data_IF_485940653871
#
_entry.id   IF_485940653871
#
_cell.length_a   1.000
_cell.length_b   1.000
_cell.length_c   1.000
_cell.angle_alpha   90.00
_cell.angle_beta   90.00
_cell.angle_gamma   90.00
#
_symmetry.space_group_name_H-M   'P 1'
#
loop_
_entity.id
_entity.type
_entity.pdbx_description
1 polymer ?
#
# COMPACT_ATOMS: atom_id res chain seq x y z
N UNK A 1 -3.76 -12.79 -11.96
CA UNK A 1 -3.70 -12.05 -10.81
C UNK A 1 -2.45 -10.89 -10.76
N UNK A 2 -2.52 -10.23 -9.76
CA UNK A 2 -1.81 -8.52 -9.70
C UNK A 2 -0.62 -8.54 -8.30
N UNK A 3 0.30 -7.60 -8.06
CA UNK A 3 0.72 -7.00 -7.09
C UNK A 3 0.76 -5.79 -7.25
N UNK A 4 0.34 -5.35 -6.17
CA UNK A 4 0.63 -3.77 -6.08
C UNK A 4 2.02 -3.41 -4.89
N UNK A 5 3.29 -2.99 -5.66
CA UNK A 5 4.45 -2.88 -5.07
C UNK A 5 4.91 -1.30 -4.95
N UNK A 6 5.33 -1.30 -3.79
CA UNK A 6 5.94 0.40 -3.41
C UNK A 6 6.20 0.58 -2.31
N UNK A 7 6.58 2.03 -1.88
CA UNK A 7 7.02 2.28 -0.37
C UNK A 7 6.23 1.99 0.55
N UNK A 8 6.15 2.28 1.46
CA UNK A 8 5.22 1.81 2.52
C UNK A 8 4.45 3.18 2.65
N UNK A 9 2.92 3.84 2.60
CA UNK A 9 2.56 4.74 2.94
C UNK A 9 2.26 5.30 1.76
N UNK A 10 2.37 4.72 0.55
CA UNK A 10 2.13 4.86 -1.19
C UNK A 10 0.43 4.99 -1.67
N UNK A 11 0.07 4.64 -0.55
CA UNK A 11 -1.83 4.10 -0.95
C UNK A 11 -1.96 2.59 -1.43
N UNK A 12 -1.16 1.70 -1.26
CA UNK A 12 -1.53 0.38 -2.11
C UNK A 12 -2.64 -0.20 -1.78
N UNK A 13 -3.03 0.01 -0.72
CA UNK A 13 -4.32 -0.40 -0.14
C UNK A 13 -5.14 -0.47 -0.33
N UNK A 14 -5.65 1.20 -0.61
CA UNK A 14 -6.42 2.18 -0.89
C UNK A 14 -6.73 1.75 -2.62
N UNK A 15 -5.74 1.34 -3.39
CA UNK A 15 -5.86 1.29 -4.73
C UNK A 15 -6.27 0.03 -4.59
N UNK A 16 -5.91 -0.63 -3.97
CA UNK A 16 -5.88 -1.96 -4.15
C UNK A 16 -7.84 -2.67 -4.06
N UNK A 17 -8.51 -2.16 -2.86
CA UNK A 17 -9.70 -1.85 -2.43
C UNK A 17 -10.73 -0.89 -3.94
N UNK A 18 -9.88 0.33 -4.25
CA UNK A 18 -10.53 1.06 -5.26
C UNK A 18 -11.17 -0.34 -6.76
N UNK A 19 -9.74 -0.53 -6.94
CA UNK A 19 -9.86 -2.16 -8.17
C UNK A 19 -10.82 -2.69 -7.88
N UNK A 20 -10.59 -3.17 -6.61
CA UNK A 20 -11.71 -4.03 -6.18
C UNK A 20 -12.94 -3.97 -6.31
N UNK A 21 -13.07 -2.46 -5.42
CA UNK A 21 -14.71 -1.70 -5.82
C UNK A 21 -15.61 -1.54 -7.19
N UNK A 22 -14.57 -0.90 -7.77
CA UNK A 22 -14.65 -0.75 -9.44
C UNK A 22 -14.63 -2.25 -10.86
N UNK A 23 -14.48 -3.14 -9.92
CA UNK A 23 -14.12 -5.10 -10.12
C UNK A 23 -15.84 -4.86 -10.51
N UNK A 24 -16.81 -4.39 -9.83
CA UNK A 24 -18.31 -4.67 -9.35
C UNK A 24 -18.45 -6.37 -9.71
N UNK A 25 -17.54 -7.12 -8.56
CA UNK A 25 -17.53 -8.50 -8.49
C UNK A 25 -18.73 -8.88 -7.32
N UNK A 26 -19.45 -10.09 -7.17
CA UNK A 26 -20.55 -10.45 -6.42
C UNK A 26 -20.05 -10.56 -5.76
N UNK A 27 -18.55 -10.89 -5.43
CA UNK A 27 -17.79 -11.55 -4.07
C UNK A 27 -16.74 -10.89 -4.31
N UNK A 28 -16.30 -9.94 -3.15
CA UNK A 28 -15.26 -9.30 -3.12
C UNK A 28 -15.11 -9.40 -1.23
N UNK A 29 -13.35 -9.85 -1.04
CA UNK A 29 -13.33 -10.19 0.27
C UNK A 29 -11.68 -9.56 0.51
N UNK A 30 -11.41 -8.85 1.30
CA UNK A 30 -10.20 -7.97 1.70
C UNK A 30 -9.74 -8.89 3.02
N UNK A 31 -8.65 -9.64 2.44
CA UNK A 31 -7.90 -10.58 4.08
C UNK A 31 -6.52 -9.45 4.50
N UNK A 32 -6.79 -9.04 5.19
CA UNK A 32 -5.84 -8.05 6.12
C UNK A 32 -5.28 -8.54 7.02
N UNK A 33 -4.05 -7.88 7.68
CA UNK A 33 -3.62 -8.47 8.87
C UNK A 33 -4.55 -7.86 10.19
N UNK A 34 -5.00 -6.89 9.87
CA UNK A 34 -5.98 -5.90 11.34
C UNK A 34 -6.86 -6.93 11.55
N UNK A 35 -7.30 -7.80 11.11
CA UNK A 35 -8.41 -9.17 11.59
C UNK A 35 -7.85 -10.18 11.93
N UNK A 36 -6.49 -10.04 12.00
CA UNK A 36 -5.71 -11.94 12.52
C UNK A 36 -5.02 -11.33 13.53
N UNK A 37 -5.00 -10.33 14.27
CA UNK A 37 -3.91 -9.68 15.00
C UNK A 37 -4.07 -10.73 16.43
N UNK A 38 -2.83 -11.41 17.17
CA UNK A 38 -2.67 -12.19 17.68
C UNK A 38 -3.58 -14.04 17.57
N UNK A 39 -3.55 -13.95 16.40
CA UNK A 39 -3.59 -15.29 15.04
C UNK A 39 -2.35 -16.14 15.61
N UNK A 40 -2.37 -17.97 16.05
CA UNK A 40 -1.76 -18.20 15.67
C UNK A 40 -1.22 -18.94 14.24
N UNK A 41 0.45 -19.13 13.68
CA UNK A 41 0.11 -19.23 11.77
C UNK A 41 -0.73 -20.39 11.88
N UNK A 42 -1.67 -21.15 12.54
CA UNK A 42 -2.55 -22.10 11.70
C UNK A 42 -3.82 -21.66 11.91
N UNK A 43 -4.46 -20.41 12.90
CA UNK A 43 -5.88 -19.75 12.53
C UNK A 43 -5.75 -19.06 11.44
N UNK A 44 -4.32 -18.40 11.27
CA UNK A 44 -4.23 -17.57 10.17
C UNK A 44 -4.68 -18.07 8.80
N UNK A 45 -3.98 -19.16 8.95
CA UNK A 45 -3.64 -19.94 7.54
C UNK A 45 -5.53 -21.13 7.64
N UNK A 46 -6.25 -20.95 8.52
CA UNK A 46 -7.26 -21.28 8.39
C UNK A 46 -8.22 -20.65 8.43
N UNK A 47 -8.08 -18.74 8.52
CA UNK A 47 -8.45 -17.95 8.06
C UNK A 47 -8.38 -17.31 6.45
N UNK A 48 -7.61 -17.26 6.03
CA UNK A 48 -7.23 -17.15 4.60
C UNK A 48 -7.44 -18.62 3.71
N UNK A 49 -7.57 -19.51 4.04
CA UNK A 49 -8.18 -20.91 3.25
C UNK A 49 -9.28 -20.40 3.44
N UNK A 50 -10.41 -20.10 4.44
CA UNK A 50 -12.06 -19.95 4.21
C UNK A 50 -12.08 -18.73 3.48
N UNK A 51 -11.77 -17.98 3.34
CA UNK A 51 -11.60 -16.72 2.83
C UNK A 51 -11.65 -17.08 1.12
N UNK A 52 -10.55 -18.10 0.41
CA UNK A 52 -10.35 -18.68 -0.86
C UNK A 52 -11.97 -19.48 -0.96
N UNK A 53 -12.19 -20.57 0.32
CA UNK A 53 -13.66 -21.19 -0.27
C UNK A 53 -14.69 -20.66 -0.34
N UNK A 54 -14.92 -19.31 0.39
CA UNK A 54 -15.79 -18.60 -0.18
C UNK A 54 -15.90 -17.95 -1.14
N UNK A 55 -14.46 -17.33 -1.05
CA UNK A 55 -14.29 -16.74 -3.31
C UNK A 55 -15.02 -17.76 -3.96
N UNK A 56 -14.89 -19.38 -3.84
CA UNK A 56 -14.78 -20.42 -5.18
C UNK A 56 -16.32 -20.70 -5.16
N UNK A 57 -16.98 -20.05 -4.05
CA UNK A 57 -18.43 -20.26 -4.67
C UNK A 57 -19.15 -19.42 -5.44
N UNK A 58 -18.93 -18.12 -5.39
CA UNK A 58 -18.86 -16.98 -6.46
C UNK A 58 -18.64 -17.70 -7.82
N UNK A 59 -19.02 -17.36 -9.15
CA UNK A 59 -19.15 -17.42 -10.47
C UNK A 59 -17.75 -16.44 -10.79
N UNK A 60 -17.50 -14.83 -10.32
CA UNK A 60 -17.12 -13.94 -10.18
C UNK A 60 -16.42 -13.74 -8.82
N UNK A 61 -15.13 -13.86 -9.08
CA UNK A 61 -14.32 -13.29 -6.76
C UNK A 61 -13.69 -12.57 -7.71
N UNK A 62 -13.27 -11.30 -6.15
CA UNK A 62 -12.18 -10.66 -5.82
C UNK A 62 -11.34 -10.73 -4.50
N UNK A 63 -10.35 -11.07 -4.48
CA UNK A 63 -9.60 -11.47 -3.20
C UNK A 63 -8.59 -10.37 -2.91
N UNK A 64 -8.71 -9.57 -2.28
CA UNK A 64 -7.03 -8.63 -1.90
C UNK A 64 -6.76 -9.30 -0.62
N UNK A 65 -4.62 -9.51 -0.58
CA UNK A 65 -4.70 -9.78 0.11
C UNK A 65 -3.84 -9.03 0.47
N UNK A 66 -3.74 -7.99 1.20
CA UNK A 66 -3.47 -7.16 1.99
C UNK A 66 -2.00 -7.30 2.91
N UNK A 67 -1.11 -6.35 2.70
CA UNK A 67 0.35 -6.46 3.61
C UNK A 67 1.02 -7.76 3.73
N UNK A 68 1.17 -8.29 2.44
CA UNK A 68 1.41 -9.73 2.79
C UNK A 68 2.71 -10.05 3.69
N UNK A 69 3.73 -9.28 3.94
CA UNK A 69 4.69 -9.06 4.94
C UNK A 69 4.32 -8.90 6.47
N UNK A 70 3.12 -8.44 6.36
CA UNK A 70 2.56 -8.63 8.11
C UNK A 70 1.45 -9.76 8.11
N UNK A 71 0.72 -10.33 7.32
CA UNK A 71 0.22 -11.79 7.25
C UNK A 71 1.07 -12.81 7.45
N UNK A 72 2.92 -12.58 6.87
CA UNK A 72 3.55 -13.41 7.64
C UNK A 72 4.41 -13.35 8.46
N UNK A 73 4.16 -12.51 9.62
CA UNK A 73 4.51 -12.22 10.32
C UNK A 73 6.31 -11.87 10.21
N UNK A 74 6.68 -11.11 9.01
CA UNK A 74 8.03 -10.69 8.69
C UNK A 74 8.75 -9.88 9.55
N UNK A 75 10.01 -9.89 9.34
CA UNK A 75 11.11 -8.98 10.85
C UNK A 75 11.81 -8.89 10.18
N UNK A 76 12.84 -8.09 9.89
CA UNK A 76 14.15 -8.24 8.85
C UNK A 76 15.22 -8.53 10.01
N UNK A 77 14.71 -8.18 10.93
CA UNK A 77 16.21 -8.48 12.28
C UNK A 77 16.09 -9.88 12.26
N UNK A 78 17.77 -10.63 11.57
CA UNK A 78 17.40 -12.16 11.82
C UNK A 78 16.31 -13.13 11.42
N UNK A 79 16.00 -12.52 10.21
CA UNK A 79 14.83 -13.00 8.90
C UNK A 79 14.21 -14.10 9.24
N UNK A 80 12.57 -13.70 9.76
CA UNK A 80 11.80 -14.34 10.82
C UNK A 80 10.50 -14.29 9.90
N UNK A 81 9.90 -15.14 9.49
CA UNK A 81 8.38 -15.24 9.53
C UNK A 81 8.19 -16.63 9.55
N UNK A 82 6.48 -16.46 9.59
CA UNK A 82 5.22 -17.13 9.23
C UNK A 82 5.29 -18.53 8.21
N UNK A 83 6.59 -19.62 8.26
CA UNK A 83 6.33 -20.49 6.79
C UNK A 83 5.43 -21.12 6.71
N UNK A 84 4.58 -21.37 8.04
CA UNK A 84 3.76 -22.05 7.56
C UNK A 84 2.43 -21.19 6.72
N UNK A 85 2.11 -19.46 6.88
CA UNK A 85 1.68 -19.08 6.19
C UNK A 85 1.95 -19.06 4.70
N UNK A 86 3.64 -18.64 4.40
CA UNK A 86 3.94 -18.81 3.72
C UNK A 86 3.20 -19.99 2.40
N UNK A 87 3.71 -21.39 2.69
CA UNK A 87 3.43 -22.06 1.87
C UNK A 87 1.73 -22.12 1.77
N UNK A 88 0.87 -21.78 2.53
CA UNK A 88 -0.27 -21.56 2.53
C UNK A 88 -0.85 -20.97 1.44
N UNK A 89 -0.39 -19.50 1.35
CA UNK A 89 -0.50 -18.34 0.45
C UNK A 89 -0.11 -18.00 -1.11
N UNK A 90 0.89 -19.09 -1.06
CA UNK A 90 1.84 -19.87 -2.42
C UNK A 90 0.81 -21.13 -2.87
N UNK A 91 0.79 -21.97 -2.64
CA UNK A 91 -0.85 -22.99 -2.80
C UNK A 91 -1.72 -22.57 -3.53
N UNK A 92 -2.35 -21.63 -2.22
CA UNK A 92 -3.55 -20.52 -2.61
C UNK A 92 -3.60 -19.72 -4.06
N UNK A 93 -2.68 -19.06 -3.90
CA UNK A 93 -2.19 -18.01 -5.21
C UNK A 93 -2.09 -19.37 -6.59
N UNK A 94 -1.59 -20.43 -6.66
CA UNK A 94 -1.59 -21.30 -7.58
C UNK A 94 -2.35 -21.96 -8.24
N UNK A 95 -3.83 -22.22 -7.07
CA UNK A 95 -4.63 -23.14 -6.70
C UNK A 95 -5.54 -22.76 -8.21
N UNK A 96 -5.88 -23.05 -8.79
CA UNK A 96 -7.40 -22.32 -9.74
C UNK A 96 -8.48 -22.87 -9.58
N UNK A 97 -9.30 -22.02 -9.39
CA UNK A 97 -10.86 -21.93 -9.26
C UNK A 97 -11.60 -22.64 -9.36
N UNK A 98 -12.34 -23.49 -9.50
CA UNK A 98 -13.52 -24.75 -10.16
C UNK A 98 -13.65 -24.05 -11.28
N UNK A 99 -14.01 -25.34 -12.35
CA UNK A 99 -14.69 -24.86 -13.43
C UNK A 99 -15.96 -24.37 -13.68
N UNK A 100 -15.67 -22.82 -14.84
CA UNK A 100 -16.50 -21.71 -15.29
C UNK A 100 -16.44 -20.80 -14.33
N UNK A 101 -15.71 -20.74 -12.80
CA UNK A 101 -15.41 -19.41 -11.65
C UNK A 101 -13.96 -19.06 -12.38
N UNK A 102 -14.48 -17.09 -11.97
CA UNK A 102 -12.94 -16.86 -11.95
C UNK A 102 -13.05 -16.00 -10.51
N UNK A 103 -11.63 -16.08 -10.62
CA UNK A 103 -10.88 -15.37 -9.50
C UNK A 103 -9.59 -14.74 -9.82
N UNK A 104 -10.01 -13.39 -9.73
CA UNK A 104 -8.71 -12.03 -9.15
C UNK A 104 -8.31 -12.37 -7.66
N UNK A 105 -7.04 -12.27 -7.77
CA UNK A 105 -6.48 -11.87 -6.58
C UNK A 105 -5.86 -10.34 -6.60
N UNK A 106 -5.59 -9.88 -5.94
CA UNK A 106 -4.81 -8.64 -6.09
C UNK A 106 -3.95 -8.86 -4.16
N UNK A 107 -2.82 -8.83 -4.51
CA UNK A 107 -1.79 -8.45 -3.61
C UNK A 107 -1.01 -7.18 -3.23
N UNK A 108 -0.97 -6.37 -1.83
CA UNK A 108 0.17 -5.69 -1.69
C UNK A 108 1.38 -5.89 -0.87
N UNK A 109 2.42 -5.26 -0.90
CA UNK A 109 3.51 -5.36 -0.39
C UNK A 109 4.41 -4.23 -0.04
N UNK A 110 4.93 -3.74 0.52
CA UNK A 110 5.40 -2.75 0.88
C UNK A 110 7.20 -3.22 0.30
N UNK A 111 7.49 -4.55 0.26
CA UNK A 111 8.54 -5.41 0.27
C UNK A 111 8.94 -6.14 -0.37
N UNK A 112 9.06 -5.31 -1.91
CA UNK A 112 9.82 -6.32 -2.94
C UNK A 112 10.68 -7.60 -2.81
N UNK A 113 11.44 -6.72 -2.16
CA UNK A 113 12.79 -7.55 -1.84
C UNK A 113 12.46 -9.37 -1.13
N UNK A 114 11.43 -8.95 -0.27
CA UNK A 114 10.86 -10.27 0.54
C UNK A 114 10.39 -11.17 -0.27
N UNK A 115 9.65 -10.43 -0.72
CA UNK A 115 8.40 -11.14 -1.70
C UNK A 115 9.25 -12.15 -3.25
N UNK A 116 10.42 -11.36 -3.18
CA UNK A 116 11.15 -12.04 -4.08
C UNK A 116 12.09 -12.98 -3.70
N UNK A 117 12.81 -13.04 -3.01
CA UNK A 117 12.99 -14.11 -2.21
C UNK A 117 12.35 -15.23 -1.74
N UNK A 118 11.05 -14.90 -1.32
CA UNK A 118 10.22 -15.79 -1.19
C UNK A 118 9.58 -16.98 -2.22
N UNK A 119 9.81 -16.35 -3.88
CA UNK A 119 9.59 -16.74 -4.91
C UNK A 119 8.16 -16.47 -5.02
N UNK A 120 7.56 -15.51 -4.27
CA UNK A 120 6.46 -15.41 -4.19
C UNK A 120 5.74 -14.58 -5.34
N UNK A 121 6.56 -13.80 -5.38
CA UNK A 121 6.33 -12.60 -6.84
C UNK A 121 6.13 -13.53 -8.22
N UNK A 122 6.65 -14.35 -8.47
CA UNK A 122 6.32 -15.43 -9.64
C UNK A 122 5.18 -16.08 -9.34
N UNK A 123 4.29 -16.46 -8.49
CA UNK A 123 2.90 -16.47 -8.36
C UNK A 123 1.60 -15.46 -8.84
N UNK A 124 2.36 -14.48 -9.36
CA UNK A 124 1.69 -13.31 -9.23
C UNK A 124 1.88 -13.26 -10.82
N UNK A 125 0.61 -12.93 -12.15
CA UNK A 125 0.87 -12.93 -13.14
C UNK A 125 1.07 -11.33 -14.06
N UNK A 126 1.47 -10.27 -12.72
CA UNK A 126 1.81 -9.01 -13.66
C UNK A 126 1.96 -8.06 -11.85
N UNK A 127 3.04 -7.62 -11.98
CA UNK A 127 3.25 -5.83 -11.07
C UNK A 127 2.87 -5.08 -11.14
N UNK A 128 2.17 -4.33 -10.50
CA UNK A 128 2.35 -2.40 -10.54
C UNK A 128 3.15 -1.72 -9.45
N UNK A 129 3.66 -1.02 -10.03
CA UNK A 129 4.80 -0.12 -9.22
C UNK A 129 3.87 1.11 -8.63
N UNK A 130 3.73 0.99 -7.47
CA UNK A 130 3.05 2.55 -6.75
C UNK A 130 3.83 3.42 -6.27
N UNK A 131 4.17 4.33 -6.89
CA UNK A 131 5.66 5.40 -6.18
C UNK A 131 4.71 5.87 -5.31
N UNK A 132 6.44 6.46 -4.65
CA UNK A 132 5.74 8.03 -4.12
C UNK A 132 5.80 9.32 -4.73
N UNK A 133 5.38 10.15 -4.17
CA UNK A 133 5.08 11.67 -4.94
C UNK A 133 6.64 12.39 -5.10
N UNK A 134 7.52 12.12 -6.29
CA UNK A 134 8.79 12.53 -6.17
C UNK A 134 8.95 14.06 -6.58
N UNK A 135 7.91 14.66 -7.13
CA UNK A 135 8.06 15.93 -7.33
C UNK A 135 7.54 17.01 -6.86
N UNK A 136 7.91 18.56 -6.80
CA UNK A 136 7.25 19.47 -6.34
C UNK A 136 5.95 19.94 -6.71
N UNK A 137 6.09 19.51 -8.33
CA UNK A 137 4.75 19.60 -8.85
C UNK A 137 3.50 18.49 -8.90
N UNK A 138 3.53 17.64 -8.50
CA UNK A 138 3.07 16.69 -8.00
C UNK A 138 2.17 16.70 -6.69
N UNK A 139 3.67 17.12 -5.92
CA UNK A 139 2.83 17.36 -4.43
C UNK A 139 1.96 18.93 -4.38
N UNK A 140 2.45 19.44 -5.43
CA UNK A 140 1.35 20.81 -5.07
C UNK A 140 -0.37 20.14 -5.97
N UNK A 141 -0.01 19.64 -7.03
CA UNK A 141 -1.38 19.22 -7.38
C UNK A 141 -1.84 18.42 -6.39
N UNK A 142 -1.56 17.20 -5.50
CA UNK A 142 -2.30 16.44 -4.90
C UNK A 142 -2.73 17.48 -3.43
N UNK A 143 -1.82 18.41 -3.14
CA UNK A 143 -2.54 19.57 -2.04
C UNK A 143 -3.44 19.91 -2.48
N UNK A 144 -3.54 20.70 -3.88
CA UNK A 144 -4.84 21.15 -4.95
C UNK A 144 -6.01 20.36 -4.43
N UNK A 145 -5.76 19.17 -5.20
CA UNK A 145 -7.07 17.92 -4.79
C UNK A 145 -7.26 17.62 -3.37
N UNK A 146 -6.81 17.75 -2.65
CA UNK A 146 -7.48 17.72 -1.17
C UNK A 146 -7.72 18.76 -0.44
N UNK A 147 -7.75 19.74 -0.80
CA UNK A 147 -8.21 21.21 -0.91
C UNK A 147 -7.79 21.83 0.80
N UNK A 148 -7.15 21.58 0.99
CA UNK A 148 -6.50 21.52 2.81
C UNK A 148 -5.40 23.13 2.66
N UNK A 149 -4.95 23.62 1.61
CA UNK A 149 -4.22 24.76 1.51
C UNK A 149 -5.07 25.49 0.66
N UNK A 150 -5.03 27.15 1.15
CA UNK A 150 -5.76 28.37 0.14
C UNK A 150 -4.35 28.40 -1.11
N UNK A 151 -4.92 29.02 -2.32
CA UNK A 151 -4.23 29.26 -3.38
C UNK A 151 -2.70 30.14 -2.93
N UNK A 152 -2.72 30.96 -2.21
CA UNK A 152 -1.35 31.73 -1.97
C UNK A 152 -0.74 30.49 -1.20
N UNK A 153 -1.44 29.94 0.06
CA UNK A 153 -0.76 29.16 0.95
C UNK A 153 0.30 27.79 -0.35
N UNK A 154 -0.42 27.62 -1.39
CA UNK A 154 -0.20 26.65 -2.28
C UNK A 154 0.90 27.01 -3.11
N UNK A 155 0.50 28.52 -3.66
CA UNK A 155 2.02 29.28 -4.34
C UNK A 155 3.20 29.76 -3.46
N UNK A 156 3.04 30.14 -2.30
CA UNK A 156 4.30 29.36 -1.18
C UNK A 156 5.17 28.50 -1.22
N UNK A 157 4.47 27.11 -1.24
CA UNK A 157 4.94 25.65 -0.83
C UNK A 157 5.37 25.38 -2.29
N UNK A 158 4.90 25.63 -3.29
CA UNK A 158 5.10 25.21 -4.89
C UNK A 158 6.41 26.49 -5.40
N UNK A 159 6.35 27.82 -4.75
CA UNK A 159 7.72 27.82 -4.67
C UNK A 159 9.06 27.73 -3.76
N UNK A 160 9.13 27.05 -2.76
CA UNK A 160 9.86 26.12 -1.75
C UNK A 160 10.48 24.74 -2.19
N UNK A 161 9.40 24.16 -3.13
CA UNK A 161 10.02 23.07 -3.30
C UNK A 161 10.19 22.90 -4.82
N UNK A 162 9.70 23.77 -5.89
CA UNK A 162 10.47 23.54 -7.07
C UNK A 162 11.69 22.98 -7.49
N UNK A 163 13.18 23.13 -6.87
CA UNK A 163 13.97 22.81 -6.93
C UNK A 163 14.15 21.46 -5.71
N UNK A 164 13.54 21.14 -5.63
CA UNK A 164 13.87 20.08 -4.16
C UNK A 164 13.17 19.04 -4.63
N UNK A 165 14.26 17.75 -4.67
CA UNK A 165 13.61 16.35 -4.88
C UNK A 165 12.55 16.40 -3.66
N UNK A 166 11.52 15.62 -3.57
CA UNK A 166 10.26 15.35 -2.68
C UNK A 166 10.29 13.53 -3.17
N UNK A 167 10.20 13.15 -1.95
CA UNK A 167 9.80 11.70 -1.84
C UNK A 167 8.83 11.04 -0.30
N UNK A 168 7.69 11.09 -0.42
CA UNK A 168 6.57 11.51 0.29
C UNK A 168 5.53 10.59 -0.05
N UNK A 169 4.83 9.06 0.72
CA UNK A 169 4.08 8.21 0.18
C UNK A 169 2.46 9.14 0.59
N UNK A 170 1.41 9.07 -0.33
CA UNK A 170 -0.01 9.83 0.01
C UNK A 170 -0.51 9.78 1.04
N UNK A 171 -0.44 8.66 2.13
CA UNK A 171 -1.03 8.59 3.37
C UNK A 171 -0.35 9.45 4.30
N UNK A 172 1.09 9.23 4.50
CA UNK A 172 2.40 10.40 5.37
C UNK A 172 1.91 11.45 4.60
N UNK A 173 1.50 12.18 3.28
CA UNK A 173 1.24 13.27 3.53
C UNK A 173 -0.03 14.01 4.19
N UNK A 174 -0.89 13.00 3.94
CA UNK A 174 -1.88 13.78 4.81
C UNK A 174 -1.97 13.37 5.80
N UNK A 175 -1.18 12.85 6.82
CA UNK A 175 -1.11 13.17 8.16
C UNK A 175 0.07 14.69 8.51
N UNK A 176 0.74 14.61 7.40
CA UNK A 176 1.34 15.73 7.85
C UNK A 176 0.99 17.12 7.23
N UNK A 177 -0.07 17.19 6.42
CA UNK A 177 -1.12 18.24 6.16
C UNK A 177 -2.36 18.40 7.08
N UNK A 178 -2.67 17.41 8.02
CA UNK A 178 -3.38 17.34 9.08
C UNK A 178 -3.38 18.09 10.20
N UNK A 179 -1.81 17.65 10.26
CA UNK A 179 -0.59 18.31 11.47
C UNK A 179 -0.32 20.04 11.40
N UNK A 180 -0.19 20.20 9.74
CA UNK A 180 -0.34 21.60 9.65
C UNK A 180 -1.26 22.18 10.04
N UNK A 181 -2.25 22.01 9.39
CA UNK A 181 -3.98 22.81 9.14
C UNK A 181 -3.84 23.28 10.77
N UNK A 182 -3.32 22.24 11.87
CA UNK A 182 -4.05 22.78 12.83
C UNK A 182 -3.14 23.65 13.70
N UNK A 183 -2.45 24.52 13.01
CA UNK A 183 -1.58 26.03 12.91
C UNK A 183 -2.66 26.68 12.56
N UNK A 184 -2.45 28.36 13.77
CA UNK A 184 -3.26 29.70 13.24
C UNK A 184 -2.80 29.65 11.62
N UNK A 185 -3.22 30.65 10.77
CA UNK A 185 -2.63 30.45 9.39
C UNK A 185 -1.70 30.40 8.82
N UNK A 186 -0.93 31.90 9.70
CA UNK A 186 0.20 32.39 9.28
C UNK A 186 1.05 31.31 9.22
N UNK A 187 1.47 30.19 10.40
CA UNK A 187 2.49 29.29 10.40
C UNK A 187 1.80 27.71 9.47
N UNK A 188 0.64 27.75 9.15
CA UNK A 188 0.53 26.28 8.44
C UNK A 188 1.59 26.43 7.84
N UNK A 189 2.14 26.85 6.24
CA UNK A 189 2.91 26.27 5.33
C UNK A 189 4.31 26.29 5.84
N UNK A 190 4.92 27.09 7.24
CA UNK A 190 6.37 26.70 7.64
C UNK A 190 6.07 25.58 8.25
N UNK A 191 5.26 25.42 9.25
CA UNK A 191 4.86 23.96 10.09
C UNK A 191 4.93 23.00 8.90
N UNK A 192 4.52 22.77 7.70
CA UNK A 192 4.30 21.74 6.66
C UNK A 192 5.52 21.73 6.23
N UNK A 193 6.28 22.81 5.73
CA UNK A 193 7.37 22.50 5.03
C UNK A 193 8.37 21.79 6.23
N UNK A 194 8.29 22.52 7.40
CA UNK A 194 9.35 22.26 8.23
C UNK A 194 9.16 20.28 8.91
N UNK A 195 8.03 19.89 8.91
CA UNK A 195 7.20 18.26 8.72
C UNK A 195 7.88 17.51 7.64
N UNK A 196 7.70 17.95 6.88
CA UNK A 196 8.20 17.24 5.30
C UNK A 196 9.76 17.12 5.62
N UNK A 197 10.18 17.99 5.90
CA UNK A 197 12.01 18.01 6.18
C UNK A 197 12.68 17.21 7.30
N UNK A 198 12.00 17.27 8.76
CA UNK A 198 11.59 15.95 9.54
C UNK A 198 11.65 14.95 9.28
N UNK A 199 10.64 14.69 8.32
CA UNK A 199 9.90 13.48 7.57
C UNK A 199 11.21 12.65 6.58
N UNK A 200 12.31 13.52 6.34
CA UNK A 200 13.39 13.13 5.27
C UNK A 200 12.58 13.04 3.79
N UNK A 201 11.03 14.11 3.56
CA UNK A 201 10.63 13.92 2.54
C UNK A 201 10.64 14.65 1.44
N UNK A 202 11.91 15.78 2.13
CA UNK A 202 12.44 16.98 0.89
C UNK A 202 13.78 17.58 1.50
N UNK A 203 14.57 17.45 0.37
CA UNK A 203 15.50 17.49 0.12
C UNK A 203 16.63 16.63 0.73
N UNK A 204 16.28 15.49 0.30
CA UNK A 204 17.34 14.01 0.48
C UNK A 204 17.57 13.23 -0.60
N UNK A 205 18.93 13.09 -0.92
CA UNK A 205 19.13 12.91 -2.67
C UNK A 205 19.16 11.27 -1.99
N UNK A 206 18.51 10.43 -0.72
CA UNK A 206 18.88 9.37 -0.23
C UNK A 206 17.79 8.20 -0.94
N UNK A 207 16.88 8.75 -1.98
CA UNK A 207 15.99 8.01 -2.70
C UNK A 207 16.10 7.73 -3.98
N UNK A 208 17.20 8.21 -4.72
CA UNK A 208 17.14 8.00 -6.44
C UNK A 208 17.96 6.45 -6.37
N UNK A 209 18.03 5.51 -5.70
CA UNK A 209 18.39 4.36 -5.71
C UNK A 209 17.00 3.07 -5.41
N UNK A 210 16.33 3.01 -6.33
CA UNK A 210 15.16 1.52 -5.87
C UNK A 210 14.79 0.96 -7.47
#
# INVERSE_FOLDING_TARGET
>A
MLSLLGPPNSGKTALAAKIAEESQFPFIKICSPDKMIGHSEIAKCQAIKKIFEDAYKSQLSCVVVDDIERLLDYVPIGPRFSNLVLQALLVLLKKPPPKGRKLLIIGTTSRKDVLQEMEMLDAFSTTIHIPNISRGEQLVEALEMLGSFQEKERAAIAKAVKSQAVWIGIKKLTMVIEMAVQMDPEYRVSKFLTLLREQGALGSDKHIAI
#
